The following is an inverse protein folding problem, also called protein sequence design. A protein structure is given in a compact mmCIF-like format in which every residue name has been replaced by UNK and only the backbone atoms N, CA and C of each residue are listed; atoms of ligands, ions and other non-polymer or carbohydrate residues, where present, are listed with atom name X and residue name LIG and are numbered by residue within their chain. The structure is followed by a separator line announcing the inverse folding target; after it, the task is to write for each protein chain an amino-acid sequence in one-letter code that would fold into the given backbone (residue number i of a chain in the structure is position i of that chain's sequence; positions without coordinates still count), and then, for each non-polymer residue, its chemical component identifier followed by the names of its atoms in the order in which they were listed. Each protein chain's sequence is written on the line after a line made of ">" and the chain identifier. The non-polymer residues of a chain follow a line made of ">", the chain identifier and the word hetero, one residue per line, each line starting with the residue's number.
data_IF_833994235257
#
_entry.id   IF_833994235257
#
_cell.length_a   1.000
_cell.length_b   1.000
_cell.length_c   1.000
_cell.angle_alpha   90.00
_cell.angle_beta   90.00
_cell.angle_gamma   90.00
#
_symmetry.space_group_name_H-M   'P 1'
#
loop_
_entity.id
_entity.type
_entity.pdbx_description
1 polymer ?
#
# COMPACT_ATOMS: atom_id res chain seq x y z
N UNK A 1 75.58 19.01 5.81
CA UNK A 1 74.65 19.13 7.19
C UNK A 1 73.18 19.01 5.98
N UNK A 2 72.75 17.64 5.59
CA UNK A 2 71.66 17.15 5.05
C UNK A 2 70.54 17.98 5.52
N UNK A 3 69.76 18.72 5.04
CA UNK A 3 68.37 18.89 5.31
C UNK A 3 67.68 18.33 3.72
N UNK A 4 67.44 17.17 3.67
CA UNK A 4 65.96 16.99 2.83
C UNK A 4 64.65 17.24 3.23
N UNK A 5 64.02 18.45 2.49
CA UNK A 5 62.52 18.64 2.89
C UNK A 5 61.96 17.32 1.85
N UNK A 6 61.91 16.48 2.86
CA UNK A 6 60.38 15.70 2.11
C UNK A 6 59.29 16.09 2.13
N UNK A 7 58.17 16.89 1.17
CA UNK A 7 57.18 17.36 0.83
C UNK A 7 56.02 15.29 0.79
N UNK A 8 55.49 15.45 1.98
CA UNK A 8 54.56 14.47 1.77
C UNK A 8 53.47 14.56 0.97
N UNK A 9 53.36 14.28 -0.19
CA UNK A 9 52.28 14.18 -1.21
C UNK A 9 51.52 13.96 -0.55
N UNK A 10 50.43 13.53 0.51
CA UNK A 10 49.08 13.12 0.74
C UNK A 10 48.18 13.04 -0.29
N UNK A 11 48.18 12.21 -1.27
CA UNK A 11 46.84 11.84 -2.18
C UNK A 11 45.79 11.22 -1.56
N UNK A 12 45.24 11.80 -1.12
CA UNK A 12 43.84 11.75 -0.40
C UNK A 12 43.24 11.19 -1.72
N UNK A 13 43.30 10.14 -1.98
CA UNK A 13 42.51 8.89 -2.85
C UNK A 13 41.38 9.97 -2.07
N UNK A 14 40.43 10.19 -3.37
CA UNK A 14 38.88 10.49 -2.94
C UNK A 14 38.26 9.42 -2.96
N UNK A 15 37.47 8.06 -2.32
CA UNK A 15 37.12 7.24 -2.04
C UNK A 15 35.73 7.83 -3.28
N UNK A 16 35.76 7.13 -4.31
CA UNK A 16 34.41 7.27 -5.47
C UNK A 16 33.55 6.40 -4.18
N UNK A 17 32.86 7.45 -3.66
CA UNK A 17 31.58 7.03 -2.63
C UNK A 17 30.45 6.04 -3.50
N UNK A 18 30.41 5.12 -3.65
CA UNK A 18 29.86 4.62 -4.84
C UNK A 18 28.13 5.08 -4.32
N UNK A 19 27.52 5.57 -5.52
CA UNK A 19 26.15 6.16 -5.50
C UNK A 19 25.50 5.23 -6.00
N UNK A 20 24.47 4.95 -5.51
CA UNK A 20 22.77 4.15 -5.52
C UNK A 20 21.62 5.26 -6.34
N UNK A 21 21.39 5.38 -7.72
CA UNK A 21 20.25 6.17 -8.25
C UNK A 21 19.10 5.13 -8.08
N UNK A 22 18.19 5.64 -6.89
CA UNK A 22 16.84 5.10 -6.23
C UNK A 22 15.73 5.89 -7.27
N UNK A 23 14.84 5.29 -8.04
CA UNK A 23 13.74 5.76 -8.88
C UNK A 23 12.89 5.42 -7.64
N UNK A 24 11.44 5.89 -7.33
CA UNK A 24 10.54 5.69 -6.32
C UNK A 24 8.91 6.19 -6.86
N UNK A 25 8.39 5.41 -7.58
CA UNK A 25 6.94 5.97 -7.42
C UNK A 25 6.51 6.18 -6.04
N UNK A 26 6.73 5.46 -4.86
CA UNK A 26 6.62 5.79 -3.45
C UNK A 26 6.79 6.68 -3.16
N UNK A 27 6.70 7.31 -1.57
CA UNK A 27 6.81 8.27 -0.56
C UNK A 27 7.23 10.08 -1.67
N UNK A 28 6.26 9.77 -2.60
CA UNK A 28 6.26 11.20 -3.07
C UNK A 28 5.93 12.41 -2.04
N UNK A 29 4.74 12.32 -1.90
CA UNK A 29 4.33 13.12 -0.87
C UNK A 29 5.28 13.98 -0.01
N UNK A 30 5.16 14.92 0.59
CA UNK A 30 6.49 15.68 1.23
C UNK A 30 6.74 15.23 2.18
N UNK A 31 5.98 14.85 3.40
CA UNK A 31 6.20 14.12 4.56
C UNK A 31 7.16 12.47 4.02
N UNK A 32 6.28 11.87 3.42
CA UNK A 32 6.58 10.75 3.26
C UNK A 32 8.21 10.67 2.57
N UNK A 33 8.94 11.66 1.78
CA UNK A 33 9.64 11.77 1.14
C UNK A 33 10.71 12.20 2.10
N UNK A 34 10.49 13.62 2.91
CA UNK A 34 11.04 13.39 4.08
C UNK A 34 11.72 12.50 5.10
N UNK A 35 10.78 11.32 5.47
CA UNK A 35 11.12 10.49 6.46
C UNK A 35 12.06 9.22 5.55
N UNK A 36 11.57 8.96 4.69
CA UNK A 36 12.20 8.14 3.62
C UNK A 36 14.01 8.74 3.19
N UNK A 37 13.82 10.00 2.47
CA UNK A 37 15.66 10.54 3.18
C UNK A 37 16.17 10.72 4.09
N UNK A 38 15.20 10.80 5.61
CA UNK A 38 15.79 10.60 6.97
C UNK A 38 16.67 8.77 7.26
N UNK A 39 16.08 8.18 6.70
CA UNK A 39 16.38 6.59 6.44
C UNK A 39 17.62 6.63 5.41
N UNK A 40 17.50 7.27 4.36
CA UNK A 40 18.84 6.73 3.47
C UNK A 40 20.04 7.83 4.02
N UNK A 41 19.90 9.11 4.78
CA UNK A 41 20.59 9.36 5.49
C UNK A 41 21.50 8.79 6.17
N UNK A 42 20.78 8.08 7.72
CA UNK A 42 20.98 7.03 8.18
C UNK A 42 21.66 5.93 7.80
N UNK A 43 21.65 5.39 6.73
CA UNK A 43 22.02 4.11 5.59
C UNK A 43 23.35 4.57 5.02
N UNK A 44 23.32 6.32 5.25
CA UNK A 44 24.89 6.69 4.42
C UNK A 44 26.25 6.47 4.96
N UNK A 45 25.42 7.21 6.28
CA UNK A 45 26.09 7.37 7.63
C UNK A 45 27.30 5.96 8.24
N UNK A 46 26.17 5.06 8.17
CA UNK A 46 26.51 3.48 8.83
C UNK A 46 27.38 2.85 7.29
N UNK A 47 27.34 2.94 6.18
CA UNK A 47 27.49 2.34 5.47
C UNK A 47 28.48 2.69 4.19
N UNK A 48 28.30 4.18 3.90
CA UNK A 48 29.64 5.16 3.56
C UNK A 48 28.56 5.10 1.81
N UNK A 49 27.10 4.62 1.73
CA UNK A 49 26.83 4.32 0.44
C UNK A 49 26.29 5.66 0.33
N UNK A 50 26.08 6.64 -0.92
CA UNK A 50 25.46 7.71 -1.25
C UNK A 50 24.05 6.94 -1.89
N UNK A 51 23.30 7.44 -1.84
CA UNK A 51 21.87 7.06 -2.61
C UNK A 51 20.77 8.26 -2.91
N UNK A 52 20.73 8.99 -3.89
CA UNK A 52 20.00 9.70 -4.82
C UNK A 52 18.77 8.91 -5.11
N UNK A 53 18.05 9.73 -4.03
CA UNK A 53 16.32 9.41 -4.54
C UNK A 53 15.54 9.79 -5.18
N UNK A 54 14.85 9.85 -6.23
CA UNK A 54 14.16 10.13 -7.90
C UNK A 54 13.09 9.94 -7.46
N UNK A 55 11.67 10.43 -6.90
CA UNK A 55 10.79 10.13 -7.16
C UNK A 55 10.20 10.83 -8.60
N UNK A 56 9.05 9.90 -9.64
CA UNK A 56 8.95 9.72 -10.33
C UNK A 56 7.17 9.36 -10.40
N UNK A 57 6.69 10.23 -11.36
CA UNK A 57 5.27 9.16 -12.53
C UNK A 57 5.64 7.87 -12.70
N UNK A 58 4.44 6.91 -12.73
CA UNK A 58 4.39 5.63 -13.26
C UNK A 58 4.69 5.61 -14.63
N UNK A 59 4.25 6.51 -15.77
CA UNK A 59 4.60 6.95 -17.04
C UNK A 59 6.16 7.20 -17.04
N UNK A 60 7.01 7.82 -16.46
CA UNK A 60 8.22 8.42 -16.23
C UNK A 60 9.33 7.30 -16.23
N UNK A 61 8.67 6.40 -14.55
CA UNK A 61 9.51 5.55 -14.55
C UNK A 61 9.85 4.70 -15.59
N UNK A 62 8.86 4.05 -16.19
CA UNK A 62 8.62 3.01 -17.09
C UNK A 62 9.71 3.95 -18.35
N UNK A 63 9.09 5.40 -18.63
CA UNK A 63 10.21 5.78 -19.58
C UNK A 63 11.10 5.98 -19.79
N UNK A 64 11.83 6.39 -18.52
CA UNK A 64 13.35 6.39 -18.11
C UNK A 64 13.75 5.07 -18.42
N UNK A 65 13.19 3.56 -17.63
CA UNK A 65 13.98 2.55 -17.41
C UNK A 65 13.89 2.15 -18.96
N UNK A 66 12.67 2.12 -19.70
CA UNK A 66 13.20 1.96 -21.45
C UNK A 66 13.60 2.99 -22.05
N UNK A 67 14.34 4.05 -22.09
CA UNK A 67 15.36 4.55 -22.46
C UNK A 67 16.59 4.53 -22.39
N UNK A 68 17.15 3.59 -20.64
CA UNK A 68 18.48 3.31 -20.27
C UNK A 68 18.31 2.03 -20.69
N UNK A 69 18.03 1.26 -20.96
CA UNK A 69 17.60 -0.42 -21.76
C UNK A 69 17.99 -0.22 -22.84
N UNK A 70 17.02 0.66 -23.78
CA UNK A 70 17.47 1.13 -25.35
C UNK A 70 19.03 1.43 -25.74
N UNK A 71 19.31 2.86 -24.68
CA UNK A 71 20.90 3.35 -24.66
C UNK A 71 21.79 2.37 -24.55
N UNK A 72 22.05 1.05 -23.53
CA UNK A 72 22.42 0.52 -22.85
C UNK A 72 23.67 1.69 -21.91
N UNK A 73 22.83 2.57 -21.07
CA UNK A 73 23.46 3.43 -20.79
C UNK A 73 22.84 3.58 -19.01
N UNK A 74 22.70 2.46 -18.59
CA UNK A 74 22.02 2.28 -17.50
C UNK A 74 22.28 2.88 -16.18
N UNK A 75 22.16 3.62 -15.45
CA UNK A 75 22.20 4.38 -14.27
C UNK A 75 21.63 4.38 -13.06
N UNK A 76 20.15 3.95 -13.06
CA UNK A 76 19.44 3.51 -12.26
C UNK A 76 19.67 2.00 -11.51
N UNK A 77 20.02 1.88 -10.44
CA UNK A 77 20.63 0.86 -9.74
C UNK A 77 19.64 -0.01 -8.73
N UNK A 78 18.55 0.94 -8.86
CA UNK A 78 17.59 0.76 -7.71
C UNK A 78 15.87 1.42 -7.86
N UNK A 79 14.84 0.43 -7.93
CA UNK A 79 13.12 1.53 -8.43
C UNK A 79 12.41 0.69 -7.79
N UNK A 80 11.50 1.10 -7.04
CA UNK A 80 10.27 0.71 -6.15
C UNK A 80 9.14 1.24 -7.46
N UNK A 81 8.35 0.64 -7.15
CA UNK A 81 7.20 0.80 -8.08
C UNK A 81 6.07 -0.30 -7.85
N UNK A 82 4.76 -0.13 -8.35
CA UNK A 82 3.84 -0.88 -8.09
C UNK A 82 3.87 -2.27 -8.82
N UNK A 83 3.57 -3.35 -8.12
CA UNK A 83 3.41 -4.82 -8.57
C UNK A 83 3.33 -4.65 -10.36
N UNK A 84 2.11 -3.83 -10.43
CA UNK A 84 1.58 -4.06 -12.55
C UNK A 84 2.81 -3.08 -13.08
N UNK A 85 3.14 -2.13 -12.38
CA UNK A 85 4.38 -1.35 -13.23
C UNK A 85 5.52 -1.92 -13.13
N UNK A 86 5.71 -2.86 -12.41
CA UNK A 86 7.04 -3.83 -12.47
C UNK A 86 6.62 -5.10 -13.51
N UNK A 87 5.77 -5.59 -13.41
CA UNK A 87 5.07 -6.89 -15.16
C UNK A 87 5.69 -6.05 -16.23
N UNK A 88 5.08 -4.71 -16.48
CA UNK A 88 5.06 -4.04 -18.07
C UNK A 88 6.81 -4.05 -17.75
N UNK A 89 7.80 -3.64 -16.95
CA UNK A 89 8.82 -3.91 -17.15
C UNK A 89 9.53 -5.15 -17.28
N UNK A 90 9.09 -6.25 -16.72
CA UNK A 90 9.38 -7.44 -16.60
C UNK A 90 9.11 -8.12 -17.99
N UNK A 91 7.92 -8.01 -18.57
CA UNK A 91 7.42 -8.03 -19.77
C UNK A 91 8.25 -7.99 -20.89
N UNK A 92 9.20 -6.92 -20.82
CA UNK A 92 9.58 -6.24 -22.04
C UNK A 92 11.34 -6.70 -21.63
N UNK A 93 11.47 -7.09 -20.56
CA UNK A 93 12.94 -8.26 -20.37
C UNK A 93 14.00 -6.94 -19.66
N UNK A 94 13.41 -5.81 -19.06
CA UNK A 94 14.10 -4.85 -18.42
C UNK A 94 14.42 -4.76 -16.97
N UNK A 95 14.26 -6.20 -15.75
CA UNK A 95 14.20 -6.22 -14.84
C UNK A 95 15.77 -7.39 -14.59
N UNK A 96 16.46 -7.63 -13.98
CA UNK A 96 17.39 -8.26 -13.44
C UNK A 96 16.33 -9.59 -12.86
N UNK A 97 16.83 -11.06 -13.08
CA UNK A 97 16.13 -12.23 -12.36
C UNK A 97 17.29 -12.14 -10.69
N UNK A 98 16.18 -11.69 -9.77
CA UNK A 98 16.35 -12.00 -7.69
C UNK A 98 16.48 -13.25 -7.88
N UNK A 99 16.32 -14.36 -8.09
CA UNK A 99 15.76 -15.89 -7.42
C UNK A 99 17.10 -15.94 -6.61
N UNK A 100 18.49 -15.74 -7.05
CA UNK A 100 19.27 -16.03 -6.66
C UNK A 100 20.18 -14.54 -5.23
N UNK A 101 19.21 -13.69 -4.97
CA UNK A 101 19.11 -12.85 -3.83
C UNK A 101 18.67 -13.49 -3.00
N UNK A 102 19.19 -14.06 -2.10
CA UNK A 102 18.43 -14.05 -0.12
C UNK A 102 18.65 -13.22 0.28
N UNK A 103 17.77 -12.55 1.01
CA UNK A 103 17.65 -12.02 2.51
C UNK A 103 17.76 -13.17 3.56
N UNK A 104 18.17 -13.29 4.19
CA UNK A 104 18.18 -14.32 5.69
C UNK A 104 17.37 -13.39 6.35
N UNK A 105 16.67 -14.35 7.29
CA UNK A 105 15.86 -13.65 8.33
C UNK A 105 14.87 -12.94 7.62
N UNK A 106 14.07 -12.87 6.72
CA UNK A 106 12.49 -11.95 5.72
C UNK A 106 11.78 -13.36 5.69
N UNK A 107 10.89 -13.11 5.48
CA UNK A 107 10.04 -13.87 5.22
C UNK A 107 8.68 -13.09 4.66
N UNK A 108 8.77 -12.91 3.61
CA UNK A 108 8.07 -12.31 2.79
C UNK A 108 6.81 -12.49 2.47
N UNK A 109 5.89 -11.96 2.91
CA UNK A 109 4.23 -11.75 2.84
C UNK A 109 4.03 -11.85 1.23
N UNK A 110 3.03 -11.95 0.59
CA UNK A 110 2.73 -11.77 -1.06
C UNK A 110 4.00 -12.41 -2.15
N UNK A 111 4.37 -12.88 -1.23
CA UNK A 111 6.19 -12.87 -2.41
C UNK A 111 6.01 -13.92 -3.88
N UNK A 112 5.04 -14.54 -3.91
CA UNK A 112 4.29 -15.46 -5.12
C UNK A 112 4.28 -14.73 -5.96
N UNK A 113 3.56 -13.18 -5.49
CA UNK A 113 3.27 -11.76 -6.89
C UNK A 113 4.57 -11.18 -7.11
N UNK A 114 5.87 -11.64 -6.28
CA UNK A 114 6.94 -11.30 -6.97
C UNK A 114 7.52 -12.06 -8.35
N UNK A 115 7.24 -13.19 -8.87
CA UNK A 115 7.44 -13.67 -9.60
C UNK A 115 6.75 -13.54 -11.22
N UNK A 116 7.83 -13.51 -12.44
CA UNK A 116 6.71 -13.33 -13.39
C UNK A 116 8.16 -14.48 -14.39
N UNK A 117 7.33 -15.12 -15.24
CA UNK A 117 7.75 -16.52 -15.99
C UNK A 117 9.28 -16.99 -15.53
N UNK A 118 8.92 -17.49 -14.09
CA UNK A 118 9.66 -17.88 -13.49
C UNK A 118 10.79 -17.52 -12.55
N UNK A 119 10.89 -16.14 -12.79
CA UNK A 119 11.88 -15.15 -12.45
C UNK A 119 11.43 -14.83 -11.86
N UNK A 120 12.17 -14.50 -9.97
CA UNK A 120 11.95 -13.21 -9.15
C UNK A 120 12.29 -11.85 -9.74
N UNK A 121 11.39 -11.13 -10.12
CA UNK A 121 11.42 -9.89 -10.85
C UNK A 121 11.25 -8.54 -9.88
N UNK A 122 11.25 -8.81 -8.87
CA UNK A 122 11.29 -7.55 -7.74
C UNK A 122 11.69 -8.12 -6.35
N UNK A 123 12.11 -7.47 -5.29
CA UNK A 123 12.05 -8.02 -3.47
C UNK A 123 10.41 -7.15 -2.86
N UNK A 124 9.52 -7.79 -2.82
CA UNK A 124 8.57 -7.19 -2.06
C UNK A 124 9.04 -6.28 -1.04
N UNK A 125 8.02 -5.14 -0.73
CA UNK A 125 8.94 -3.69 0.14
C UNK A 125 7.91 -3.34 0.93
N UNK A 126 6.70 -3.12 0.14
CA UNK A 126 5.57 -2.12 1.60
C UNK A 126 4.26 -2.92 0.54
N UNK A 127 3.22 -3.03 1.52
CA UNK A 127 2.05 -3.34 1.31
C UNK A 127 1.17 -2.06 1.93
N UNK A 128 -0.25 -2.11 1.19
CA UNK A 128 -1.04 -1.11 1.65
C UNK A 128 -2.50 -1.71 0.78
N UNK A 129 -3.93 -1.53 1.76
CA UNK A 129 -5.02 -2.18 1.19
C UNK A 129 -6.02 -1.11 1.55
N UNK A 130 -7.01 -0.92 1.14
CA UNK A 130 -8.65 -0.23 1.77
C UNK A 130 -9.25 -1.26 2.29
N UNK A 131 -10.18 -0.35 3.48
CA UNK A 131 -10.51 -1.48 4.71
C UNK A 131 -12.13 -0.55 4.93
N UNK A 132 -13.14 -1.26 5.52
CA UNK A 132 -14.09 -0.49 6.02
C UNK A 132 -13.92 -0.16 7.16
N UNK A 133 -14.09 1.58 7.79
CA UNK A 133 -13.91 1.50 8.86
C UNK A 133 -14.92 1.89 9.84
N UNK A 134 -15.72 1.53 10.79
CA UNK A 134 -17.11 1.70 11.40
C UNK A 134 -16.69 2.08 13.03
N UNK A 135 -17.13 3.10 13.20
CA UNK A 135 -17.55 3.89 14.74
C UNK A 135 -18.48 2.38 15.19
N UNK A 136 -18.00 2.49 16.58
CA UNK A 136 -18.78 1.16 16.97
C UNK A 136 -19.99 0.94 17.50
N UNK A 137 -20.73 2.26 17.72
CA UNK A 137 -21.76 2.35 17.71
C UNK A 137 -23.01 2.42 17.09
N UNK A 138 -22.30 2.20 15.27
CA UNK A 138 -23.18 1.34 14.41
C UNK A 138 -23.72 -0.27 15.08
N UNK A 139 -22.73 -1.09 15.56
CA UNK A 139 -22.93 -2.24 15.91
C UNK A 139 -24.34 -2.29 16.39
N UNK A 140 -25.10 -1.28 17.13
CA UNK A 140 -26.42 -1.09 17.80
C UNK A 140 -27.22 -1.39 17.05
N UNK A 141 -26.90 -1.53 15.76
CA UNK A 141 -28.20 -1.37 14.56
C UNK A 141 -28.12 -2.73 13.84
N UNK A 142 -27.17 -3.63 14.20
CA UNK A 142 -26.37 -4.88 12.97
C UNK A 142 -28.03 -5.63 13.14
N UNK A 143 -28.61 -5.90 11.46
CA UNK A 143 -29.07 -6.84 11.38
C UNK A 143 -29.13 -8.08 11.96
N UNK A 144 -30.60 -8.71 11.95
CA UNK A 144 -31.03 -9.95 12.81
C UNK A 144 -29.62 -11.12 12.07
N UNK A 145 -28.79 -11.34 13.36
CA UNK A 145 -27.99 -12.69 12.80
C UNK A 145 -27.15 -12.39 12.13
N UNK A 146 -26.19 -11.29 12.21
CA UNK A 146 -25.11 -10.74 12.03
C UNK A 146 -24.54 -10.44 13.26
N UNK A 147 -23.45 -11.22 13.38
CA UNK A 147 -22.72 -10.36 14.97
C UNK A 147 -21.67 -9.21 14.55
N UNK A 148 -20.99 -9.00 15.43
CA UNK A 148 -20.37 -8.02 15.69
C UNK A 148 -18.65 -8.89 14.97
N UNK A 149 -18.20 -9.87 15.72
CA UNK A 149 -17.53 -10.59 15.49
C UNK A 149 -17.63 -11.28 13.89
N UNK A 150 -18.63 -10.99 13.15
CA UNK A 150 -19.02 -11.89 11.55
C UNK A 150 -18.88 -10.67 10.76
N UNK A 151 -18.61 -9.27 11.13
CA UNK A 151 -18.44 -8.31 10.72
C UNK A 151 -16.96 -7.92 10.76
N UNK A 152 -15.84 -7.80 11.81
CA UNK A 152 -14.48 -7.64 12.20
C UNK A 152 -13.54 -8.74 11.72
N UNK A 153 -14.44 -10.26 11.65
CA UNK A 153 -13.29 -11.44 11.04
C UNK A 153 -14.03 -11.20 9.76
N UNK A 154 -15.03 -10.78 8.86
CA UNK A 154 -15.01 -10.67 7.91
C UNK A 154 -15.59 -12.61 7.36
N UNK A 155 -16.65 -12.75 8.15
CA UNK A 155 -16.82 -13.91 8.07
C UNK A 155 -18.11 -14.15 6.74
N UNK A 156 -18.45 -15.45 6.20
CA UNK A 156 -19.28 -15.44 5.23
C UNK A 156 -20.99 -14.97 5.28
N UNK A 157 -21.17 -14.86 6.76
CA UNK A 157 -21.82 -13.54 6.90
C UNK A 157 -22.66 -12.19 6.90
N UNK A 158 -20.82 -11.97 6.32
CA UNK A 158 -20.75 -10.32 5.85
C UNK A 158 -20.51 -10.05 4.72
N UNK A 159 -21.89 -9.93 4.41
CA UNK A 159 -21.96 -9.78 2.60
C UNK A 159 -22.56 -8.37 2.65
N UNK A 160 -22.68 -7.71 1.04
CA UNK A 160 -22.75 -6.58 0.50
C UNK A 160 -24.29 -6.27 1.21
N UNK A 161 -25.25 -7.10 0.98
CA UNK A 161 -26.81 -7.42 1.62
C UNK A 161 -26.72 -7.19 2.89
N UNK A 162 -25.96 -7.79 4.01
CA UNK A 162 -25.97 -7.78 5.26
C UNK A 162 -25.61 -6.56 5.59
N UNK A 163 -24.65 -5.52 4.47
CA UNK A 163 -24.04 -4.46 4.92
C UNK A 163 -25.22 -3.08 4.33
N UNK A 164 -26.13 -3.81 3.45
CA UNK A 164 -27.33 -2.91 2.87
C UNK A 164 -28.37 -2.55 3.89
N UNK A 165 -28.66 -4.18 4.47
CA UNK A 165 -29.53 -4.00 6.08
C UNK A 165 -28.99 -3.43 6.96
N UNK A 166 -28.20 -3.03 7.57
CA UNK A 166 -27.26 -2.79 8.33
C UNK A 166 -27.95 -1.18 8.19
N UNK A 167 -27.31 -0.67 6.89
CA UNK A 167 -27.19 1.07 7.09
C UNK A 167 -28.74 0.98 6.39
N UNK A 168 -29.81 0.61 6.47
CA UNK A 168 -30.83 0.62 5.94
C UNK A 168 -31.41 0.39 8.15
N UNK A 169 -31.06 0.05 8.81
CA UNK A 169 -31.44 0.11 10.16
C UNK A 169 -30.85 0.85 10.80
N UNK A 170 -29.63 1.55 10.33
CA UNK A 170 -29.46 3.06 11.17
C UNK A 170 -30.17 4.11 10.65
N UNK A 171 -30.35 4.16 9.22
CA UNK A 171 -31.15 5.34 8.67
C UNK A 171 -32.43 5.35 9.30
N UNK A 172 -33.08 4.40 9.04
CA UNK A 172 -34.57 4.14 9.77
C UNK A 172 -34.40 4.16 11.47
N UNK A 173 -33.80 4.40 12.03
CA UNK A 173 -33.38 4.87 13.82
C UNK A 173 -33.32 5.84 13.85
N UNK A 174 -32.04 6.45 13.02
CA UNK A 174 -31.58 7.64 13.27
C UNK A 174 -31.98 8.87 12.23
N UNK A 175 -32.37 8.46 11.09
CA UNK A 175 -32.87 9.21 10.39
C UNK A 175 -31.45 10.57 9.55
N UNK A 176 -30.13 9.31 10.31
CA UNK A 176 -29.24 9.81 9.30
C UNK A 176 -28.26 8.85 7.99
N UNK A 177 -27.97 9.34 7.16
CA UNK A 177 -26.90 8.91 6.33
C UNK A 177 -25.72 8.06 7.33
N UNK A 178 -25.70 6.69 7.18
CA UNK A 178 -24.86 6.05 7.94
C UNK A 178 -23.81 5.65 6.89
N UNK A 179 -23.26 5.83 5.70
CA UNK A 179 -22.15 5.27 5.26
C UNK A 179 -21.74 6.53 4.12
N UNK A 180 -20.32 6.39 4.29
CA UNK A 180 -19.42 7.81 3.35
C UNK A 180 -18.63 7.07 2.50
N UNK A 181 -18.32 7.64 1.23
CA UNK A 181 -17.10 7.27 0.30
C UNK A 181 -16.94 8.36 -0.08
N UNK A 182 -14.99 8.08 -0.60
CA UNK A 182 -14.11 9.34 -0.76
C UNK A 182 -14.78 9.52 -2.30
N UNK A 183 -15.93 10.22 -2.74
CA UNK A 183 -16.50 10.67 -4.04
C UNK A 183 -16.13 11.94 -4.97
N UNK A 184 -15.40 12.70 -3.97
CA UNK A 184 -14.69 13.92 -4.61
C UNK A 184 -13.93 13.81 -6.01
N UNK A 185 -13.54 14.44 -6.96
CA UNK A 185 -12.69 14.47 -8.04
C UNK A 185 -11.06 13.79 -7.57
N UNK A 186 -10.68 14.28 -6.05
CA UNK A 186 -9.42 13.71 -5.63
C UNK A 186 -9.99 12.44 -4.77
N UNK A 187 -11.08 11.95 -4.64
CA UNK A 187 -11.73 10.73 -4.12
C UNK A 187 -11.03 9.17 -4.81
N UNK A 188 -11.23 8.38 -3.96
CA UNK A 188 -10.93 6.69 -4.47
C UNK A 188 -12.18 6.47 -4.66
N UNK A 189 -13.07 6.78 -5.08
CA UNK A 189 -14.70 5.83 -5.43
C UNK A 189 -14.35 5.15 -6.66
N UNK A 190 -13.61 5.02 -7.55
CA UNK A 190 -13.28 4.85 -9.09
C UNK A 190 -12.54 3.74 -8.30
N UNK A 191 -11.89 2.89 -7.56
CA UNK A 191 -10.77 1.92 -6.40
C UNK A 191 -11.99 1.55 -6.13
N UNK A 192 -12.82 1.42 -5.33
CA UNK A 192 -14.06 0.75 -4.48
C UNK A 192 -15.04 0.18 -5.88
N UNK A 193 -15.46 0.68 -7.06
CA UNK A 193 -15.80 0.17 -7.82
C UNK A 193 -15.26 -0.55 -8.39
N UNK A 194 -14.26 -0.30 -8.97
CA UNK A 194 -13.46 -1.42 -9.81
C UNK A 194 -12.73 -3.04 -9.17
N UNK A 195 -11.89 -2.23 -7.93
CA UNK A 195 -11.42 -3.21 -7.00
C UNK A 195 -12.55 -3.93 -6.27
N UNK A 196 -13.42 -3.77 -5.46
CA UNK A 196 -14.23 -4.17 -4.75
C UNK A 196 -15.06 -4.50 -5.05
N UNK A 197 -16.41 -3.65 -5.39
CA UNK A 197 -17.37 -4.82 -5.67
C UNK A 197 -17.64 -5.19 -7.15
N UNK A 198 -16.83 -4.48 -8.21
CA UNK A 198 -17.14 -5.84 -9.59
C UNK A 198 -16.29 -7.23 -9.05
N UNK A 199 -15.40 -6.90 -8.68
CA UNK A 199 -14.77 -8.21 -8.28
C UNK A 199 -15.56 -9.04 -7.80
N UNK A 200 -16.34 -8.64 -6.30
CA UNK A 200 -17.52 -9.36 -5.55
C UNK A 200 -18.52 -9.60 -6.46
N UNK A 201 -19.18 -9.20 -7.30
CA UNK A 201 -20.52 -9.48 -7.84
C UNK A 201 -19.53 -10.55 -8.83
N UNK A 202 -19.24 -9.95 -9.85
CA UNK A 202 -18.87 -10.87 -11.70
C UNK A 202 -17.66 -11.58 -11.36
N UNK A 203 -16.77 -11.96 -10.12
CA UNK A 203 -15.73 -12.58 -10.30
C UNK A 203 -14.83 -12.01 -11.30
N UNK A 204 -14.73 -10.45 -11.46
CA UNK A 204 -13.85 -10.14 -12.42
C UNK A 204 -13.26 -8.54 -12.45
N UNK A 205 -12.89 -7.88 -12.22
CA UNK A 205 -12.35 -6.35 -12.56
C UNK A 205 -12.55 -5.73 -13.95
N UNK A 206 -12.36 -6.15 -15.02
CA UNK A 206 -12.42 -5.40 -15.96
C UNK A 206 -13.20 -5.70 -17.46
N UNK A 207 -12.61 -7.44 -17.08
CA UNK A 207 -13.36 -8.30 -18.28
C UNK A 207 -14.84 -8.99 -18.54
N UNK A 208 -15.55 -8.76 -17.58
CA UNK A 208 -16.89 -8.86 -17.17
C UNK A 208 -17.55 -7.93 -16.87
N UNK A 209 -17.42 -6.20 -17.41
CA UNK A 209 -17.95 -4.96 -17.05
C UNK A 209 -19.38 -5.30 -17.64
N UNK A 210 -19.67 -5.97 -19.00
CA UNK A 210 -21.28 -5.99 -19.53
C UNK A 210 -21.83 -7.37 -19.02
N UNK A 211 -21.44 -8.12 -17.86
CA UNK A 211 -21.88 -9.20 -17.56
C UNK A 211 -23.11 -8.55 -16.72
N UNK A 212 -24.20 -9.76 -17.15
CA UNK A 212 -26.10 -9.65 -16.23
C UNK A 212 -25.46 -9.71 -14.50
N UNK A 213 -24.91 -10.33 -14.05
CA UNK A 213 -23.85 -9.70 -12.26
C UNK A 213 -23.52 -8.61 -12.40
N UNK A 214 -22.81 -7.66 -13.29
CA UNK A 214 -22.53 -6.05 -13.28
C UNK A 214 -23.86 -5.30 -13.24
N UNK A 215 -25.02 -5.91 -14.01
CA UNK A 215 -25.94 -5.22 -13.82
C UNK A 215 -27.16 -5.64 -12.53
N UNK A 216 -26.81 -6.80 -11.54
CA UNK A 216 -27.14 -6.93 -10.42
C UNK A 216 -26.36 -5.94 -9.78
N UNK A 217 -25.16 -6.02 -9.74
CA UNK A 217 -24.18 -5.00 -8.81
C UNK A 217 -24.70 -3.76 -8.93
N UNK A 218 -25.45 -3.01 -10.34
CA UNK A 218 -25.59 -1.70 -10.22
C UNK A 218 -26.52 -1.68 -10.00
N UNK A 219 -27.92 -2.35 -9.85
CA UNK A 219 -28.96 -2.14 -9.03
C UNK A 219 -28.64 -2.46 -7.29
N UNK A 220 -27.96 -3.09 -7.19
CA UNK A 220 -27.53 -3.05 -5.83
C UNK A 220 -26.90 -1.57 -5.51
N UNK A 221 -26.25 -0.98 -5.45
CA UNK A 221 -25.50 0.46 -6.17
C UNK A 221 -26.41 1.49 -6.13
N UNK A 222 -27.21 1.22 -6.81
CA UNK A 222 -28.93 2.48 -7.14
C UNK A 222 -29.72 2.18 -5.58
N UNK A 223 -29.83 1.11 -4.85
CA UNK A 223 -30.36 0.73 -3.90
C UNK A 223 -29.00 1.76 -2.63
N UNK A 224 -28.27 1.24 -2.35
CA UNK A 224 -27.01 1.94 -1.34
C UNK A 224 -27.17 2.79 -1.58
N UNK A 225 -26.71 3.74 -2.56
CA UNK A 225 -26.33 4.92 -2.81
C UNK A 225 -27.86 5.87 -1.81
N UNK A 226 -28.92 5.65 -1.84
CA UNK A 226 -30.18 5.90 -0.82
C UNK A 226 -29.57 6.66 0.31
N UNK A 227 -28.16 5.72 0.92
CA UNK A 227 -27.91 5.31 2.45
C UNK A 227 -26.43 6.47 2.46
N UNK A 228 -26.03 6.09 1.05
CA UNK A 228 -24.47 6.92 0.83
C UNK A 228 -24.88 8.47 1.48
N UNK A 229 -24.25 9.03 2.53
CA UNK A 229 -23.95 10.21 2.56
C UNK A 229 -23.45 11.22 1.53
N UNK A 230 -24.60 12.35 1.30
CA UNK A 230 -24.51 13.43 -0.02
C UNK A 230 -23.56 14.16 -0.29
N UNK A 231 -23.00 14.56 0.61
CA UNK A 231 -21.50 15.17 1.09
C UNK A 231 -20.20 14.12 0.37
N UNK A 232 -20.61 12.89 0.23
CA UNK A 232 -19.63 12.29 -0.09
C UNK A 232 -18.63 12.69 -1.39
N UNK A 233 -19.76 13.06 -2.28
CA UNK A 233 -19.57 13.99 -3.90
C UNK A 233 -18.43 15.06 -3.19
N UNK A 234 -18.04 15.11 -2.11
CA UNK A 234 -16.69 16.64 -1.76
C UNK A 234 -16.31 15.74 -0.92
N UNK A 235 -15.93 14.98 -0.32
CA UNK A 235 -14.91 14.39 0.31
C UNK A 235 -13.69 13.68 -0.61
N UNK A 236 -12.90 14.03 -0.13
CA UNK A 236 -11.77 13.52 -0.67
C UNK A 236 -10.97 12.15 -0.14
N UNK A 237 -11.33 12.25 1.45
CA UNK A 237 -10.82 11.51 2.18
C UNK A 237 -11.85 11.02 3.42
N UNK A 238 -12.55 9.92 4.13
CA UNK A 238 -13.14 9.48 5.28
C UNK A 238 -12.51 9.81 6.64
N UNK A 239 -11.44 9.85 6.91
CA UNK A 239 -11.01 10.53 7.97
C UNK A 239 -12.04 11.53 8.70
N UNK A 240 -11.79 13.05 8.33
CA UNK A 240 -12.13 14.12 8.92
C UNK A 240 -14.36 13.45 9.07
N UNK A 241 -15.32 13.43 7.92
CA UNK A 241 -16.51 12.70 8.06
C UNK A 241 -16.55 11.38 9.59
N UNK A 242 -15.72 10.71 9.34
CA UNK A 242 -15.97 9.44 10.71
C UNK A 242 -15.64 10.58 11.93
N UNK A 243 -14.29 11.27 12.39
CA UNK A 243 -14.11 12.08 12.96
C UNK A 243 -15.25 12.80 13.69
N UNK A 244 -15.92 13.74 12.62
CA UNK A 244 -16.91 14.47 12.87
C UNK A 244 -18.31 13.56 13.09
N UNK A 245 -18.59 12.17 13.35
CA UNK A 245 -19.43 11.48 13.51
C UNK A 245 -20.80 11.69 12.47
N UNK A 246 -20.15 12.80 11.11
CA UNK A 246 -21.21 12.64 10.11
C UNK A 246 -21.92 11.31 9.31
N UNK A 247 -20.69 10.37 9.21
CA UNK A 247 -20.96 8.67 9.13
C UNK A 247 -20.73 7.88 9.96
N UNK A 248 -21.18 6.87 10.33
CA UNK A 248 -20.80 5.49 11.03
C UNK A 248 -20.19 5.01 10.62
N UNK A 249 -20.17 4.25 9.17
CA UNK A 249 -19.32 3.63 8.28
C UNK A 249 -19.16 4.37 7.02
N UNK A 250 -17.69 4.15 6.81
CA UNK A 250 -17.10 4.73 5.59
C UNK A 250 -15.60 3.29 4.70
N UNK A 251 -15.50 3.63 3.69
CA UNK A 251 -14.59 2.97 2.83
C UNK A 251 -13.38 3.70 2.59
N UNK A 252 -12.17 3.63 2.65
CA UNK A 252 -10.95 4.03 2.33
C UNK A 252 -9.66 3.67 2.10
N UNK A 253 -8.69 3.88 1.84
CA UNK A 253 -7.26 3.67 1.62
C UNK A 253 -7.14 3.68 3.80
N UNK A 254 -6.08 3.08 3.76
CA UNK A 254 -5.57 2.84 5.34
C UNK A 254 -4.45 4.16 5.44
N UNK A 255 -3.68 4.51 4.65
CA UNK A 255 -3.36 5.82 4.94
C UNK A 255 -4.09 7.35 5.21
N UNK A 256 -5.26 7.37 4.67
CA UNK A 256 -6.45 7.65 4.72
C UNK A 256 -7.32 7.85 5.24
N UNK A 257 -7.11 7.00 6.16
CA UNK A 257 -7.86 7.04 7.93
C UNK A 257 -7.30 7.08 8.88
N UNK A 258 -5.91 6.81 8.51
CA UNK A 258 -5.01 6.44 9.76
C UNK A 258 -5.34 7.64 10.96
N UNK A 259 -5.58 9.07 10.72
CA UNK A 259 -5.48 9.70 11.78
C UNK A 259 -6.69 9.52 12.56
N UNK A 260 -7.90 9.08 11.74
CA UNK A 260 -8.99 8.43 12.28
C UNK A 260 -8.68 7.60 13.53
N UNK A 261 -8.21 6.30 13.12
CA UNK A 261 -7.77 5.58 14.34
C UNK A 261 -6.65 5.77 15.06
N UNK A 262 -5.90 6.54 14.90
CA UNK A 262 -4.67 7.18 15.95
C UNK A 262 -5.03 8.17 16.86
N UNK A 263 -6.16 9.11 16.48
CA UNK A 263 -6.80 10.13 17.46
C UNK A 263 -8.24 9.69 18.36
N UNK A 264 -9.10 8.68 17.69
CA UNK A 264 -9.94 8.12 18.44
C UNK A 264 -10.08 6.56 18.34
N UNK A 265 -9.08 5.60 18.73
CA UNK A 265 -8.74 4.28 18.94
C UNK A 265 -10.13 3.38 19.56
N UNK A 266 -10.33 4.06 20.42
CA UNK A 266 -11.46 3.24 21.27
C UNK A 266 -13.31 3.33 20.13
N UNK A 267 -13.32 4.28 19.15
CA UNK A 267 -14.74 4.52 18.53
C UNK A 267 -14.69 4.19 17.53
N UNK A 268 -13.42 3.43 16.90
CA UNK A 268 -13.62 2.71 15.35
C UNK A 268 -13.27 1.45 15.79
N UNK A 269 -13.40 0.68 14.65
CA UNK A 269 -13.21 -0.99 14.24
C UNK A 269 -12.66 -0.85 13.05
N UNK A 270 -11.38 -1.17 12.66
CA UNK A 270 -11.43 -1.15 11.15
C UNK A 270 -11.51 -2.96 10.85
N UNK A 271 -12.21 -3.55 9.47
CA UNK A 271 -12.80 -3.65 9.29
C UNK A 271 -12.74 -4.78 8.02
N UNK A 272 -12.91 -5.94 7.64
CA UNK A 272 -12.88 -6.18 6.11
C UNK A 272 -14.23 -5.73 5.44
N UNK A 273 -13.99 -5.66 3.76
CA UNK A 273 -14.99 -5.28 3.12
C UNK A 273 -15.55 -6.29 2.96
N UNK A 274 -16.96 -5.97 3.11
CA UNK A 274 -18.26 -7.45 2.61
C UNK A 274 -17.74 -8.30 1.30
N UNK A 275 -18.31 -9.45 1.56
CA UNK A 275 -18.51 -10.19 0.19
C UNK A 275 -19.44 -10.47 -0.49
N UNK A 276 -19.37 -10.53 -1.84
CA UNK A 276 -20.53 -10.83 -2.99
C UNK A 276 -20.44 -12.24 -3.47
N UNK A 277 -21.26 -12.20 -4.17
CA UNK A 277 -21.59 -13.79 -4.75
C UNK A 277 -20.38 -14.44 -5.29
N UNK A 278 -19.55 -13.75 -5.86
CA UNK A 278 -18.47 -14.22 -6.49
C UNK A 278 -16.92 -14.37 -5.08
N UNK A 279 -17.14 -14.04 -4.08
CA UNK A 279 -16.24 -13.92 -3.02
C UNK A 279 -16.26 -12.08 -2.46
N UNK A 280 -14.50 -12.43 -1.94
CA UNK A 280 -14.23 -10.99 -1.18
C UNK A 280 -13.68 -10.33 -2.22
N UNK A 281 -14.24 -9.19 -3.35
CA UNK A 281 -12.92 -8.37 -4.16
C UNK A 281 -12.52 -7.71 -3.14
N UNK A 282 -11.56 -7.22 -2.97
CA UNK A 282 -10.17 -6.43 -2.46
C UNK A 282 -8.94 -6.21 -3.22
N UNK A 283 -8.70 -4.70 -3.02
CA UNK A 283 -7.05 -4.44 -4.08
C UNK A 283 -5.98 -4.59 -2.56
N UNK A 284 -4.84 -5.25 -2.83
CA UNK A 284 -3.64 -5.22 -2.74
C UNK A 284 -2.80 -4.58 -3.40
N UNK A 285 -2.34 -3.48 -2.91
CA UNK A 285 -1.65 -2.55 -3.08
C UNK A 285 -0.11 -3.15 -2.65
N UNK A 286 0.35 -3.69 -3.37
CA UNK A 286 2.15 -4.52 -3.54
C UNK A 286 3.14 -3.35 -4.04
N UNK A 287 4.12 -3.15 -3.34
CA UNK A 287 5.16 -2.30 -3.88
C UNK A 287 6.39 -3.10 -3.65
N UNK A 288 7.06 -3.55 -4.90
CA UNK A 288 8.27 -4.14 -5.29
C UNK A 288 9.23 -2.82 -5.58
N UNK A 289 10.51 -3.63 -4.61
CA UNK A 289 11.94 -3.23 -4.92
C UNK A 289 12.69 -3.82 -6.54
N UNK A 290 12.53 -3.35 -7.20
CA UNK A 290 13.26 -3.87 -8.33
C UNK A 290 14.78 -3.47 -9.41
N UNK A 291 15.38 -3.79 -9.87
CA UNK A 291 16.73 -4.17 -10.35
C UNK A 291 16.53 -4.23 -11.75
N UNK A 292 17.12 -2.71 -12.55
CA UNK A 292 16.97 -2.47 -13.75
C UNK A 292 17.91 -3.51 -14.55
N UNK A 293 17.71 -4.51 -15.28
CA UNK A 293 18.93 -5.22 -16.49
C UNK A 293 20.36 -4.39 -16.82
N UNK A 294 21.21 -4.92 -16.20
CA UNK A 294 22.63 -4.04 -16.41
C UNK A 294 23.19 -2.70 -15.19
N UNK A 295 21.95 -3.20 -14.20
CA UNK A 295 22.38 -1.40 -13.30
C UNK A 295 23.72 -2.05 -13.01
N UNK A 296 24.49 -0.40 -12.52
CA UNK A 296 25.63 -0.26 -11.70
C UNK A 296 25.93 -0.79 -10.49
N UNK A 297 26.77 -0.64 -9.75
CA UNK A 297 26.86 -0.85 -8.18
C UNK A 297 26.14 -2.01 -7.45
N UNK A 298 25.86 -3.16 -8.20
CA UNK A 298 25.15 -4.35 -7.32
C UNK A 298 25.20 -4.57 -6.11
N UNK A 299 26.49 -4.68 -5.56
CA UNK A 299 26.68 -4.62 -4.32
C UNK A 299 26.02 -4.18 -3.14
N UNK A 300 26.00 -2.43 -3.51
CA UNK A 300 25.31 -1.50 -2.84
C UNK A 300 24.22 -1.14 -2.93
N UNK A 301 23.79 -1.69 -4.27
CA UNK A 301 21.99 -1.87 -4.44
C UNK A 301 21.08 -3.31 -3.09
N UNK A 302 21.93 -4.00 -3.42
CA UNK A 302 22.02 -5.43 -2.63
C UNK A 302 21.94 -4.78 -1.06
N UNK A 303 22.80 -4.18 -0.54
CA UNK A 303 22.78 -3.46 0.74
C UNK A 303 21.95 -2.41 0.97
N UNK A 304 21.06 -1.82 0.28
CA UNK A 304 20.25 -0.86 0.09
C UNK A 304 18.54 -1.76 0.03
N UNK A 305 18.88 -2.76 -0.69
CA UNK A 305 17.63 -3.53 -0.23
C UNK A 305 17.27 -4.20 0.61
N UNK A 306 18.57 -5.11 1.37
CA UNK A 306 18.44 -5.18 2.65
C UNK A 306 18.49 -4.03 3.84
N UNK A 307 18.55 -3.52 3.92
CA UNK A 307 18.66 -2.11 4.69
C UNK A 307 16.78 -1.71 4.68
N UNK A 308 16.15 -1.45 3.41
CA UNK A 308 14.54 -1.04 3.51
C UNK A 308 13.91 -2.15 3.60
N UNK A 309 14.46 -3.08 3.69
CA UNK A 309 13.61 -4.30 3.60
C UNK A 309 13.63 -4.80 5.55
N UNK A 310 14.78 -4.18 6.50
CA UNK A 310 14.59 -4.46 7.96
C UNK A 310 13.40 -4.19 8.42
N UNK A 311 12.97 -5.56 9.56
CA UNK A 311 12.06 -4.84 10.14
C UNK A 311 11.90 -3.70 11.24
N UNK A 312 12.87 -3.25 11.69
CA UNK A 312 13.10 -1.59 12.45
C UNK A 312 12.57 -1.00 10.81
N UNK A 313 13.43 -0.80 9.83
CA UNK A 313 12.87 0.15 8.87
C UNK A 313 11.42 -0.04 8.31
N UNK A 314 10.91 -0.85 8.40
CA UNK A 314 9.18 -1.17 7.75
C UNK A 314 8.39 -0.67 8.69
N UNK A 315 8.76 -1.19 10.27
CA UNK A 315 8.13 -0.52 11.07
C UNK A 315 8.15 1.08 11.26
N UNK A 316 9.30 1.49 11.30
CA UNK A 316 9.79 2.96 10.97
C UNK A 316 8.60 3.54 9.70
N UNK A 317 8.49 2.59 8.56
CA UNK A 317 7.50 3.58 7.45
C UNK A 317 6.19 3.40 7.90
N UNK A 318 5.69 2.21 8.97
CA UNK A 318 4.38 2.48 9.27
C UNK A 318 4.04 3.54 9.67
N UNK A 319 4.68 3.37 11.39
CA UNK A 319 4.61 4.61 12.00
C UNK A 319 4.64 6.02 11.68
N UNK A 320 5.34 6.27 10.63
CA UNK A 320 5.55 7.66 10.11
C UNK A 320 4.42 7.91 8.46
N UNK A 321 4.73 6.60 7.57
CA UNK A 321 3.80 6.92 6.24
C UNK A 321 2.50 5.97 6.45
N UNK A 322 2.43 5.21 7.12
CA UNK A 322 1.31 4.11 7.28
C UNK A 322 1.10 2.97 6.05
N UNK A 323 2.35 2.71 5.14
CA UNK A 323 2.51 1.51 4.61
C UNK A 323 3.12 0.16 5.83
N UNK A 324 2.78 -1.31 5.53
CA UNK A 324 2.49 -2.14 6.04
C UNK A 324 3.57 -2.75 5.71
N UNK A 325 4.50 -3.66 7.17
CA UNK A 325 4.94 -4.11 6.37
C UNK A 325 4.48 -5.27 5.70
N UNK A 326 5.82 -6.05 4.98
CA UNK A 326 5.69 -6.80 3.98
C UNK A 326 6.29 -8.22 4.70
N UNK A 327 6.94 -8.16 5.87
CA UNK A 327 7.34 -9.33 6.36
C UNK A 327 7.11 -9.65 7.73
N UNK A 328 7.04 -11.57 7.68
CA UNK A 328 6.37 -11.49 9.81
C UNK A 328 6.92 -10.91 10.43
N UNK A 329 8.32 -11.00 10.13
CA UNK A 329 9.28 -10.23 11.34
C UNK A 329 9.13 -8.96 11.89
N UNK A 330 8.54 -8.52 10.81
CA UNK A 330 8.21 -7.13 11.14
C UNK A 330 6.63 -7.11 11.87
N UNK A 331 6.02 -7.94 11.76
CA UNK A 331 4.64 -7.75 12.77
C UNK A 331 4.51 -8.12 13.95
N UNK A 332 5.28 -8.88 14.84
CA UNK A 332 5.62 -8.69 16.25
C UNK A 332 5.89 -7.82 16.63
N UNK A 333 6.65 -6.37 15.77
CA UNK A 333 7.59 -5.00 16.04
C UNK A 333 6.53 -3.91 16.14
N UNK A 334 4.88 -4.12 15.34
CA UNK A 334 3.75 -3.41 15.54
C UNK A 334 3.36 -2.99 16.98
N UNK A 335 3.85 -2.06 17.25
CA UNK A 335 2.85 -0.94 18.44
C UNK A 335 1.85 -1.14 18.89
N UNK A 336 1.38 -1.73 20.19
CA UNK A 336 0.38 -2.02 20.69
C UNK A 336 -0.58 -0.38 20.05
N UNK A 337 -2.48 -0.85 20.36
CA UNK A 337 -2.88 0.50 19.83
C UNK A 337 -3.60 0.73 18.93
N UNK A 338 -3.39 1.78 18.27
CA UNK A 338 -4.42 2.41 16.82
C UNK A 338 -3.49 1.65 16.07
N UNK A 339 -2.51 1.76 15.68
CA UNK A 339 -1.45 -0.22 14.27
C UNK A 339 -1.97 -0.48 14.60
N UNK A 340 -1.82 -1.46 16.19
CA UNK A 340 -2.65 -2.98 16.00
C UNK A 340 -3.82 -2.76 15.26
N UNK A 341 -4.75 -2.17 16.00
CA UNK A 341 -6.65 -2.21 15.01
C UNK A 341 -6.17 -2.08 13.81
N UNK A 342 -5.63 -1.52 13.28
CA UNK A 342 -5.54 -1.17 11.73
C UNK A 342 -4.61 -2.06 11.04
N UNK A 343 -3.41 -2.97 11.22
CA UNK A 343 -2.86 -3.80 11.10
C UNK A 343 -4.01 -5.12 10.80
N UNK A 344 -4.60 -5.01 12.35
CA UNK A 344 -5.22 -6.74 12.37
C UNK A 344 -6.74 -6.52 11.10
N UNK A 345 -7.20 -5.42 11.14
CA UNK A 345 -8.12 -5.20 10.20
C UNK A 345 -7.92 -5.13 8.66
N UNK A 346 -6.63 -5.03 8.03
CA UNK A 346 -5.84 -5.66 7.11
C UNK A 346 -5.62 -6.81 6.98
N UNK A 347 -5.22 -7.58 8.48
CA UNK A 347 -4.97 -9.48 8.28
C UNK A 347 -5.83 -10.01 7.72
N UNK A 348 -7.45 -9.64 8.58
CA UNK A 348 -8.39 -10.39 8.50
C UNK A 348 -8.97 -9.84 7.01
N UNK A 349 -8.70 -8.84 6.41
CA UNK A 349 -9.37 -8.90 4.53
C UNK A 349 -8.54 -9.88 3.60
N UNK A 350 -7.16 -10.57 4.22
CA UNK A 350 -6.88 -11.52 3.76
C UNK A 350 -7.04 -12.60 3.89
N UNK A 351 -8.04 -13.17 5.50
CA UNK A 351 -8.21 -14.51 6.02
C UNK A 351 -9.22 -14.72 5.07
#
# INVERSE_FOLDING_TARGET
>A
MKKFLVIALVLLTAMSFAKVFFASTQMTPSEERAFLLSKLSEFTKETGIDVELLNLGYADILARVEAEQKTGKVKLGLIADLQGGLYILASKGYLMDLSEFKLPDRTFLLEKYAYADGKKIFIPWLQATYVMVVNKEAFKYLPKGLTEDDVKYGTEKWTYEALFEWVENIMKKTGKYPLGFPMAPGGLWHRFLHGYIYPSFTGAQAIKFDSVRALEMWEYLKKLMKYVHPASSTWDKMDEPLMRGEVLIAWDHTARIKQAIISMPDKFCVVPVPRGPMGRGYIIVLVGLAVPKNAPSMDQVKKLIDYLTTPEVQVAILKNVGFFPIIKEAAGAIPEGALKVLAEGVLNQSA
#
